data_IF_534072848581
#
_entry.id   IF_534072848581
#
_cell.length_a   1.000
_cell.length_b   1.000
_cell.length_c   1.000
_cell.angle_alpha   90.00
_cell.angle_beta   90.00
_cell.angle_gamma   90.00
#
_symmetry.space_group_name_H-M   'P 1'
#
loop_
_entity.id
_entity.type
_entity.pdbx_description
1 polymer ?
#
# COMPACT_ATOMS: atom_id res chain seq x y z
N UNK A 1 -5.00 1.52 5.21
CA UNK A 1 -4.28 1.90 5.92
C UNK A 1 -3.51 3.32 5.94
N UNK A 2 -2.90 3.98 6.50
CA UNK A 2 -2.98 5.24 7.24
C UNK A 2 -1.40 5.64 6.30
N UNK A 3 -0.37 4.64 6.59
CA UNK A 3 0.69 5.09 5.37
C UNK A 3 0.57 4.81 4.05
N UNK A 4 -0.09 3.52 3.72
CA UNK A 4 -0.42 3.79 2.02
C UNK A 4 -1.06 5.06 1.82
N UNK A 5 -2.30 4.97 2.48
CA UNK A 5 -2.97 6.39 2.02
C UNK A 5 -2.34 7.71 2.03
N UNK A 6 -1.35 8.04 3.18
CA UNK A 6 -0.42 9.21 3.17
C UNK A 6 0.15 9.29 1.57
N UNK A 7 0.84 8.05 1.31
CA UNK A 7 1.55 7.81 0.20
C UNK A 7 0.70 7.81 -1.17
N UNK A 8 -0.49 7.29 -1.91
CA UNK A 8 -1.24 7.74 -1.88
C UNK A 8 -1.75 9.44 -2.43
N UNK A 9 -1.81 10.47 -1.07
CA UNK A 9 -2.26 11.48 -1.24
C UNK A 9 -0.78 12.38 -1.80
N UNK A 10 0.24 11.71 -1.52
CA UNK A 10 1.36 12.84 -1.85
C UNK A 10 2.02 12.76 -3.61
N UNK A 11 1.35 11.44 -3.74
CA UNK A 11 1.69 10.55 -5.28
C UNK A 11 0.87 11.54 -6.37
N UNK A 12 -0.62 11.89 -5.76
CA UNK A 12 -1.96 12.16 -6.36
C UNK A 12 -1.56 14.08 -6.14
N UNK A 13 -0.80 14.37 -5.80
CA UNK A 13 -0.61 16.12 -5.51
C UNK A 13 0.43 16.55 -6.42
N UNK A 14 -0.16 17.78 -6.73
CA UNK A 14 0.95 18.73 -7.42
C UNK A 14 2.61 18.77 -7.52
N UNK A 15 2.63 18.24 -6.02
CA UNK A 15 3.79 18.57 -5.21
C UNK A 15 4.89 17.09 -5.13
N UNK A 16 3.75 16.00 -6.09
CA UNK A 16 5.05 14.96 -6.26
C UNK A 16 6.34 15.03 -6.57
N UNK A 17 6.24 15.52 -7.71
CA UNK A 17 8.19 15.93 -8.23
C UNK A 17 8.74 16.84 -7.31
N UNK A 18 8.36 17.23 -6.07
CA UNK A 18 8.89 17.99 -5.50
C UNK A 18 9.62 16.94 -3.82
N UNK A 19 9.33 15.72 -3.89
CA UNK A 19 9.82 14.72 -2.79
C UNK A 19 10.15 13.66 -2.97
N UNK A 20 11.31 13.06 -2.82
CA UNK A 20 11.61 11.46 -2.46
C UNK A 20 10.89 10.48 -1.92
N UNK A 21 10.17 10.17 -1.61
CA UNK A 21 9.22 9.22 -0.69
C UNK A 21 10.23 7.65 -0.64
N UNK A 22 10.76 7.14 0.46
CA UNK A 22 10.83 5.34 0.37
C UNK A 22 10.47 5.24 2.16
N UNK A 23 9.72 4.10 1.95
CA UNK A 23 8.96 3.09 2.38
C UNK A 23 9.58 1.80 2.64
N UNK A 24 9.81 1.61 4.20
CA UNK A 24 9.70 0.32 5.07
C UNK A 24 9.08 -0.04 6.13
N UNK A 25 8.94 -1.83 6.16
CA UNK A 25 8.21 -2.21 6.42
C UNK A 25 8.70 -2.89 7.10
N UNK A 26 8.44 -3.77 8.50
CA UNK A 26 9.06 -5.08 9.20
C UNK A 26 8.48 -6.15 8.69
N UNK A 27 7.18 -6.77 7.93
CA UNK A 27 6.51 -7.76 7.20
C UNK A 27 6.94 -7.26 5.90
N UNK A 28 6.90 -8.34 5.58
CA UNK A 28 7.47 -8.87 3.89
C UNK A 28 6.39 -8.23 2.90
N UNK A 29 5.18 -7.73 3.41
CA UNK A 29 3.77 -7.51 2.87
C UNK A 29 3.80 -6.34 2.53
N UNK A 30 3.11 -5.55 0.99
CA UNK A 30 2.76 -3.86 1.25
C UNK A 30 1.14 -4.13 2.10
N UNK A 31 0.88 -3.12 2.38
CA UNK A 31 -0.61 -1.83 3.04
C UNK A 31 -2.22 -3.40 2.88
N UNK A 32 -1.99 -4.13 3.52
CA UNK A 32 -3.03 -4.87 3.36
C UNK A 32 -4.48 -4.49 4.75
N UNK A 33 -5.79 -5.03 4.28
CA UNK A 33 -7.16 -5.15 5.20
C UNK A 33 -6.83 -6.23 6.38
N UNK A 34 -5.60 -5.35 7.33
CA UNK A 34 -6.02 -6.32 8.59
C UNK A 34 -7.03 -6.31 9.67
N UNK A 35 -8.22 -5.31 9.09
CA UNK A 35 -9.84 -5.08 9.66
C UNK A 35 -10.38 -6.30 9.40
N UNK A 36 -10.17 -6.63 7.89
CA UNK A 36 -10.97 -7.55 7.55
C UNK A 36 -9.84 -8.92 7.60
N UNK A 37 -8.88 -9.24 8.04
CA UNK A 37 -7.81 -10.49 8.25
C UNK A 37 -8.48 -12.13 8.07
N UNK A 38 -9.86 -11.52 9.35
CA UNK A 38 -10.67 -12.93 9.59
C UNK A 38 -11.15 -13.55 8.13
N UNK A 39 -11.52 -12.70 6.96
CA UNK A 39 -11.78 -13.43 5.82
C UNK A 39 -10.83 -14.00 5.12
N UNK A 40 -9.69 -13.95 5.46
CA UNK A 40 -8.88 -14.77 5.04
C UNK A 40 -9.28 -16.45 5.64
N UNK A 41 -9.26 -17.19 6.41
CA UNK A 41 -9.95 -18.05 7.03
C UNK A 41 -11.03 -18.69 6.05
N UNK A 42 -12.14 -17.55 5.63
CA UNK A 42 -12.92 -17.80 5.04
C UNK A 42 -12.66 -17.86 3.20
N UNK A 43 -11.82 -17.88 3.14
CA UNK A 43 -10.77 -18.56 1.63
C UNK A 43 -10.53 -17.22 0.76
N UNK A 44 -10.75 -15.88 1.25
CA UNK A 44 -9.86 -14.57 0.67
C UNK A 44 -8.50 -14.81 0.77
N UNK A 45 -7.61 -14.72 -0.22
CA UNK A 45 -6.12 -14.74 -0.91
C UNK A 45 -5.46 -13.52 0.28
N UNK A 46 -4.16 -13.44 -0.33
CA UNK A 46 -3.17 -12.42 0.14
C UNK A 46 -3.75 -11.06 -0.89
N UNK A 47 -4.00 -11.42 -1.83
CA UNK A 47 -4.60 -10.34 -2.65
C UNK A 47 -5.74 -9.43 -3.24
N UNK A 48 -6.68 -10.58 -2.49
CA UNK A 48 -7.78 -9.85 -2.16
C UNK A 48 -7.65 -9.26 -1.03
N UNK A 49 -6.64 -9.32 0.07
CA UNK A 49 -6.54 -8.62 1.22
C UNK A 49 -5.59 -6.81 0.91
N UNK A 50 -4.79 -7.11 -0.42
CA UNK A 50 -3.99 -5.90 -0.60
C UNK A 50 -4.65 -4.94 -0.86
N UNK A 51 -4.58 -3.84 -0.24
CA UNK A 51 -4.75 -2.99 -0.48
C UNK A 51 -4.10 -1.93 -1.67
N UNK A 52 -2.63 -2.40 -1.76
CA UNK A 52 -1.90 -1.61 -3.02
C UNK A 52 -1.91 -2.13 -3.95
N UNK A 53 -2.13 -1.80 -5.26
CA UNK A 53 -2.10 -2.60 -6.71
C UNK A 53 -0.78 -3.00 -7.02
N UNK A 54 -0.58 -4.11 -7.52
CA UNK A 54 0.33 -4.93 -7.90
C UNK A 54 1.60 -3.95 -8.29
N UNK A 55 3.03 -3.83 -8.14
CA UNK A 55 3.61 -2.48 -8.69
C UNK A 55 3.22 -1.19 -8.59
N UNK A 56 2.44 -0.64 -8.03
CA UNK A 56 2.01 0.57 -7.29
C UNK A 56 3.29 1.40 -7.00
N UNK A 57 3.75 0.93 -5.96
CA UNK A 57 5.05 1.76 -5.77
C UNK A 57 6.18 1.81 -6.07
N UNK A 58 6.56 0.64 -6.94
CA UNK A 58 7.52 0.95 -7.93
C UNK A 58 7.07 1.73 -9.22
N UNK A 59 5.92 1.78 -9.95
CA UNK A 59 5.62 2.52 -10.85
C UNK A 59 5.46 4.16 -10.42
N UNK A 60 5.38 4.80 -9.20
CA UNK A 60 5.35 5.69 -8.58
C UNK A 60 6.75 6.29 -7.78
N UNK A 61 7.70 5.82 -8.15
CA UNK A 61 8.82 5.46 -7.59
C UNK A 61 9.39 5.47 -5.90
N UNK A 62 8.34 5.02 -4.90
CA UNK A 62 8.20 4.84 -3.79
C UNK A 62 8.70 3.60 -3.29
#
# INVERSE_FOLDING_TARGET
MVGHRFIEEIVQSEQNDDYQITTFCEESEVAYDRVGLSSYFAGKTRKDLSLVPEGYYDEHGV
#
